data_IF_183289356761
#
_entry.id   IF_183289356761
#
_cell.length_a   1.000
_cell.length_b   1.000
_cell.length_c   1.000
_cell.angle_alpha   90.00
_cell.angle_beta   90.00
_cell.angle_gamma   90.00
#
_symmetry.space_group_name_H-M   'P 1'
#
loop_
_entity.id
_entity.type
_entity.pdbx_description
1 polymer ?
#
# COMPACT_ATOMS: atom_id res chain seq x y z
N UNK A 1 -8.56 -12.86 6.90
CA UNK A 1 -7.58 -13.71 7.78
C UNK A 1 -7.86 -14.50 8.84
N UNK A 2 -9.23 -14.37 9.13
CA UNK A 2 -9.30 -14.90 10.39
C UNK A 2 -8.96 -15.30 11.67
N UNK A 3 -8.10 -14.49 11.73
CA UNK A 3 -6.98 -13.89 13.30
C UNK A 3 -7.50 -13.10 14.08
N UNK A 4 -7.64 -13.95 15.14
CA UNK A 4 -8.13 -12.93 16.63
C UNK A 4 -7.96 -12.49 17.23
N UNK A 5 -6.21 -12.77 17.43
CA UNK A 5 -5.78 -11.79 18.31
C UNK A 5 -4.44 -11.31 17.39
N UNK A 6 -4.25 -10.00 17.72
CA UNK A 6 -3.12 -9.19 17.22
C UNK A 6 -1.88 -8.83 18.16
N UNK A 7 -0.63 -9.38 18.03
CA UNK A 7 0.23 -8.88 19.11
C UNK A 7 1.30 -7.55 18.12
N UNK A 8 1.35 -6.36 18.22
CA UNK A 8 2.28 -5.35 17.93
C UNK A 8 3.14 -5.57 19.12
N UNK A 9 4.62 -5.77 18.50
CA UNK A 9 5.66 -5.88 19.40
C UNK A 9 6.67 -4.53 18.72
N UNK A 10 6.73 -3.24 19.62
CA UNK A 10 7.44 -1.97 18.97
C UNK A 10 9.13 -2.82 18.79
N UNK A 11 10.05 -2.74 17.52
CA UNK A 11 10.97 -2.54 17.63
C UNK A 11 12.07 -1.80 18.43
N UNK A 12 11.82 -1.89 19.82
CA UNK A 12 12.75 -0.94 20.45
C UNK A 12 14.30 -1.33 20.32
N UNK A 13 15.00 -0.38 21.09
CA UNK A 13 16.63 -1.10 21.19
C UNK A 13 16.74 -1.83 22.08
N UNK A 14 15.63 -2.11 22.95
CA UNK A 14 15.80 -2.83 24.08
C UNK A 14 15.17 -4.49 23.46
N UNK A 15 14.14 -4.08 22.88
CA UNK A 15 13.77 -5.65 21.78
C UNK A 15 14.39 -6.11 21.19
N UNK A 16 15.26 -5.20 20.39
CA UNK A 16 16.51 -5.53 19.36
C UNK A 16 17.39 -6.16 19.94
N UNK A 17 18.05 -5.71 21.42
CA UNK A 17 19.14 -6.48 21.86
C UNK A 17 18.85 -7.97 22.39
N UNK A 18 17.56 -8.29 22.48
CA UNK A 18 17.15 -9.63 23.22
C UNK A 18 18.11 -10.69 22.41
N UNK A 19 18.50 -11.72 22.95
CA UNK A 19 19.43 -12.95 22.29
C UNK A 19 18.00 -13.85 21.66
N UNK A 20 19.05 -14.53 20.94
CA UNK A 20 17.45 -15.46 20.43
C UNK A 20 16.97 -16.38 21.54
N UNK A 21 17.72 -16.87 22.26
CA UNK A 21 17.15 -18.01 23.49
C UNK A 21 16.71 -16.73 24.57
N UNK A 22 16.91 -15.51 25.06
CA UNK A 22 15.86 -14.40 25.82
C UNK A 22 14.85 -14.03 24.90
N UNK A 23 14.86 -14.24 23.40
CA UNK A 23 13.65 -13.84 22.95
C UNK A 23 12.62 -15.24 22.93
N UNK A 24 12.91 -17.08 22.69
CA UNK A 24 12.40 -17.76 23.14
C UNK A 24 11.88 -18.07 24.62
N UNK A 25 12.60 -17.81 25.41
CA UNK A 25 11.97 -18.00 26.65
C UNK A 25 11.17 -16.74 27.10
N UNK A 26 11.64 -15.43 27.21
CA UNK A 26 10.66 -14.21 27.60
C UNK A 26 9.50 -14.39 26.85
N UNK A 27 9.33 -14.69 25.35
CA UNK A 27 8.24 -14.50 24.68
C UNK A 27 7.51 -15.81 24.26
N UNK A 28 8.42 -16.70 23.60
CA UNK A 28 7.68 -17.70 23.22
C UNK A 28 7.16 -18.61 24.17
N UNK A 29 8.21 -18.87 25.48
CA UNK A 29 7.92 -19.66 26.58
C UNK A 29 6.82 -19.16 27.66
N UNK A 30 7.44 -18.04 28.33
CA UNK A 30 6.35 -17.15 29.12
C UNK A 30 5.18 -16.63 28.95
N UNK A 31 5.16 -15.69 27.51
CA UNK A 31 4.38 -14.99 27.43
C UNK A 31 2.77 -15.38 26.50
N UNK A 32 3.98 -16.56 25.04
CA UNK A 32 2.69 -16.50 24.04
C UNK A 32 2.49 -18.42 24.23
N UNK A 33 3.24 -19.01 24.43
CA UNK A 33 3.03 -20.36 25.14
C UNK A 33 2.40 -21.14 23.56
N UNK A 34 2.95 -21.04 22.86
CA UNK A 34 2.30 -21.42 21.58
C UNK A 34 2.54 -23.17 21.83
N UNK A 35 1.37 -23.88 20.87
CA UNK A 35 1.55 -24.95 20.68
C UNK A 35 1.78 -25.41 19.38
N UNK A 36 1.51 -24.88 18.34
CA UNK A 36 2.12 -24.41 17.01
C UNK A 36 2.54 -23.19 16.70
N UNK A 37 3.75 -23.25 15.76
CA UNK A 37 4.38 -22.37 14.69
C UNK A 37 4.25 -22.12 13.56
N UNK A 38 3.68 -21.22 12.88
CA UNK A 38 3.95 -21.07 11.67
C UNK A 38 4.69 -20.51 10.99
N UNK A 39 5.97 -20.36 10.54
CA UNK A 39 6.60 -18.93 9.97
C UNK A 39 7.31 -19.45 8.52
N UNK A 40 7.93 -18.69 7.85
CA UNK A 40 8.62 -18.76 6.65
C UNK A 40 9.86 -19.23 7.06
N UNK A 41 10.32 -19.95 6.00
CA UNK A 41 11.48 -20.25 5.85
C UNK A 41 13.17 -19.59 6.34
N UNK A 42 12.71 -18.02 5.79
CA UNK A 42 13.75 -17.32 5.78
C UNK A 42 13.47 -16.42 7.36
N UNK A 43 12.79 -17.02 8.35
CA UNK A 43 12.93 -16.78 9.65
C UNK A 43 14.34 -16.45 10.26
N UNK A 44 14.21 -15.29 11.22
CA UNK A 44 15.34 -14.61 11.50
C UNK A 44 14.34 -14.22 13.20
N UNK A 45 15.65 -14.39 14.18
CA UNK A 45 14.58 -13.74 15.59
C UNK A 45 16.43 -13.25 16.25
N UNK A 46 15.73 -12.48 17.34
CA UNK A 46 16.95 -12.30 18.39
C UNK A 46 18.18 -11.38 18.07
N UNK A 47 19.00 -10.73 18.73
CA UNK A 47 19.99 -10.19 17.90
C UNK A 47 20.83 -10.33 17.04
N UNK A 48 21.41 -9.18 16.15
CA UNK A 48 21.89 -9.71 14.78
C UNK A 48 21.39 -10.64 13.97
N UNK A 49 20.24 -11.07 14.38
CA UNK A 49 19.24 -12.30 13.54
C UNK A 49 20.22 -13.44 13.83
N UNK A 50 20.98 -13.63 15.26
CA UNK A 50 21.21 -14.78 15.42
C UNK A 50 20.27 -16.27 15.57
N UNK A 51 19.24 -15.89 15.95
CA UNK A 51 17.77 -16.89 15.72
C UNK A 51 17.79 -17.49 14.13
N UNK A 52 17.44 -19.10 14.50
CA UNK A 52 16.84 -18.90 12.96
C UNK A 52 16.44 -20.42 12.90
N UNK A 53 15.41 -21.14 11.32
CA UNK A 53 14.54 -21.88 11.84
C UNK A 53 15.29 -23.71 12.70
N UNK A 54 16.24 -23.77 11.96
CA UNK A 54 17.24 -24.84 13.13
C UNK A 54 16.92 -24.56 14.22
N UNK A 55 17.42 -23.02 15.34
CA UNK A 55 17.29 -23.11 16.79
C UNK A 55 15.53 -23.13 17.30
N UNK A 56 14.80 -22.40 16.18
CA UNK A 56 13.32 -22.42 16.44
C UNK A 56 12.58 -23.91 16.87
N UNK A 57 13.30 -24.47 15.78
CA UNK A 57 13.11 -26.11 15.45
C UNK A 57 13.25 -26.98 16.74
N UNK A 58 14.73 -26.82 17.41
CA UNK A 58 15.09 -27.61 18.44
C UNK A 58 14.55 -27.02 19.93
N UNK A 59 14.36 -25.51 19.95
CA UNK A 59 13.77 -24.61 21.11
C UNK A 59 11.96 -25.66 21.04
N UNK A 60 11.36 -25.61 19.68
CA UNK A 60 10.23 -26.57 19.76
C UNK A 60 10.36 -27.99 20.12
N UNK A 61 11.12 -28.86 20.11
CA UNK A 61 11.02 -30.17 20.65
C UNK A 61 11.61 -30.37 21.80
N UNK A 62 12.02 -29.11 22.77
CA UNK A 62 12.36 -29.24 24.21
C UNK A 62 11.33 -28.53 24.82
N UNK A 63 10.52 -27.44 24.11
CA UNK A 63 9.74 -26.39 25.24
C UNK A 63 8.09 -26.86 24.42
N UNK A 64 7.90 -27.69 23.58
CA UNK A 64 6.79 -28.39 23.55
C UNK A 64 5.67 -27.49 22.28
N UNK A 65 6.24 -27.05 21.69
CA UNK A 65 5.32 -26.64 20.39
C UNK A 65 6.07 -27.69 19.06
N UNK A 66 5.17 -27.62 18.19
CA UNK A 66 5.66 -27.57 16.56
C UNK A 66 5.83 -26.47 15.55
N UNK A 67 6.75 -26.71 14.99
CA UNK A 67 6.87 -25.62 14.19
C UNK A 67 6.46 -26.11 12.80
N UNK A 68 6.03 -25.93 11.75
CA UNK A 68 5.55 -25.59 10.37
C UNK A 68 5.91 -24.83 9.43
N UNK A 69 7.53 -25.14 9.04
CA UNK A 69 7.89 -24.06 7.76
C UNK A 69 6.91 -23.73 6.68
N UNK A 70 6.61 -22.22 6.32
CA UNK A 70 5.89 -21.99 4.63
C UNK A 70 6.76 -21.87 3.63
N UNK A 71 6.67 -22.42 2.89
CA UNK A 71 7.76 -22.51 1.59
C UNK A 71 7.41 -20.73 1.10
N UNK A 72 8.26 -20.19 0.32
CA UNK A 72 7.72 -18.95 -0.12
C UNK A 72 7.31 -19.16 -1.45
N UNK A 73 6.04 -18.33 -0.90
CA UNK A 73 4.91 -18.59 -2.07
C UNK A 73 5.39 -18.15 -3.03
N UNK A 74 4.86 -18.93 -4.79
CA UNK A 74 5.85 -18.58 -6.15
C UNK A 74 3.84 -18.31 -6.66
N UNK A 75 3.94 -17.27 -7.83
CA UNK A 75 2.92 -16.88 -8.27
C UNK A 75 3.60 -17.07 -10.13
N UNK A 76 2.92 -18.54 -10.93
CA UNK A 76 3.87 -18.89 -11.82
C UNK A 76 5.19 -19.15 -11.26
N UNK A 77 5.98 -18.15 -12.18
CA UNK A 77 7.54 -18.62 -12.20
C UNK A 77 7.83 -17.82 -11.11
N UNK A 78 7.29 -16.85 -9.76
CA UNK A 78 7.53 -15.55 -9.52
C UNK A 78 7.80 -15.29 -8.34
N UNK A 79 8.27 -15.75 -7.19
CA UNK A 79 8.77 -15.53 -5.50
C UNK A 79 7.72 -14.17 -5.24
N UNK A 80 6.42 -14.12 -4.79
CA UNK A 80 5.70 -13.36 -3.72
C UNK A 80 6.68 -12.84 -2.85
N UNK A 81 6.72 -11.59 -2.71
CA UNK A 81 7.29 -10.99 -1.63
C UNK A 81 7.38 -9.13 -1.43
N UNK A 82 7.47 -8.45 -0.38
CA UNK A 82 7.11 -7.00 -0.29
C UNK A 82 8.24 -6.39 -0.91
N UNK A 83 9.50 -7.11 -0.96
CA UNK A 83 10.35 -6.04 -2.13
C UNK A 83 10.12 -6.05 -3.32
N UNK A 84 9.66 -7.04 -3.83
CA UNK A 84 9.25 -7.15 -5.38
C UNK A 84 7.95 -6.24 -5.47
N UNK A 85 7.07 -6.15 -4.71
CA UNK A 85 5.97 -5.15 -4.64
C UNK A 85 6.00 -4.20 -4.92
N UNK A 86 6.90 -3.19 -3.51
CA UNK A 86 7.68 -2.44 -3.84
C UNK A 86 7.83 -1.72 -5.25
N UNK A 87 8.91 -2.37 -5.71
CA UNK A 87 9.54 -2.48 -6.82
C UNK A 87 8.63 -2.22 -8.03
N UNK A 88 7.13 -3.01 -7.67
CA UNK A 88 6.25 -3.16 -9.23
C UNK A 88 5.96 -1.60 -9.10
N UNK A 89 5.15 -1.32 -7.73
CA UNK A 89 4.62 -0.04 -7.50
C UNK A 89 5.21 1.09 -7.57
N UNK A 90 6.77 1.20 -6.97
CA UNK A 90 7.61 2.73 -7.51
C UNK A 90 7.81 2.50 -9.18
N UNK A 91 7.72 1.30 -9.76
CA UNK A 91 8.15 1.61 -11.02
C UNK A 91 6.77 2.00 -12.29
N UNK A 92 5.78 2.37 -11.24
CA UNK A 92 4.89 2.56 -12.04
C UNK A 92 4.04 1.08 -12.78
N UNK A 93 4.36 -0.03 -12.42
CA UNK A 93 3.61 -1.61 -12.91
C UNK A 93 3.14 -2.08 -11.86
N UNK A 94 1.54 -1.70 -12.03
CA UNK A 94 0.83 -1.41 -11.45
C UNK A 94 0.15 -2.89 -11.26
N UNK A 95 0.00 -3.57 -12.76
CA UNK A 95 -0.51 -4.61 -12.99
C UNK A 95 0.32 -5.40 -12.08
N UNK A 96 1.51 -5.69 -12.37
CA UNK A 96 1.84 -7.19 -11.50
C UNK A 96 2.20 -6.74 -9.89
N UNK A 97 2.00 -5.63 -9.37
CA UNK A 97 2.33 -5.26 -8.02
C UNK A 97 0.55 -5.65 -7.43
N UNK A 98 -0.68 -5.61 -8.38
CA UNK A 98 -1.98 -6.09 -7.70
C UNK A 98 -2.26 -7.59 -8.23
N UNK A 99 -1.02 -8.12 -9.31
CA UNK A 99 -1.25 -9.39 -9.69
C UNK A 99 -0.52 -10.33 -8.56
N UNK A 100 0.72 -9.73 -7.66
CA UNK A 100 1.57 -10.56 -6.16
C UNK A 100 0.55 -10.26 -5.15
N UNK A 101 -0.23 -9.23 -5.46
CA UNK A 101 -0.85 -9.10 -3.89
C UNK A 101 -2.32 -10.24 -3.64
N UNK A 102 -2.65 -10.80 -5.25
CA UNK A 102 -3.70 -10.82 -4.99
C UNK A 102 -5.33 -10.12 -4.73
N UNK A 103 -5.08 -8.81 -5.38
CA UNK A 103 -5.84 -7.37 -4.59
C UNK A 103 -5.73 -6.29 -5.05
N UNK A 104 -5.89 -5.20 -5.22
CA UNK A 104 -5.67 -3.60 -5.90
C UNK A 104 -5.30 -2.98 -4.65
N UNK A 105 -3.83 -2.11 -5.21
CA UNK A 105 -3.13 -1.84 -4.03
C UNK A 105 -3.76 -0.26 -3.61
N UNK A 106 -4.19 -0.42 -2.03
CA UNK A 106 -4.81 0.33 -1.90
C UNK A 106 -4.12 1.36 -0.66
N UNK A 107 -4.44 2.67 -0.88
CA UNK A 107 -4.05 3.86 0.20
C UNK A 107 -5.42 3.87 0.74
N UNK A 108 -5.24 4.96 2.03
CA UNK A 108 -5.55 5.66 2.62
C UNK A 108 -5.63 7.18 3.17
N UNK A 109 -6.19 8.14 2.69
CA UNK A 109 -6.33 9.36 3.14
C UNK A 109 -7.27 10.45 3.14
N UNK A 110 -6.94 11.50 3.85
CA UNK A 110 -7.88 12.50 4.05
C UNK A 110 -8.08 13.64 3.54
N UNK A 111 -9.38 13.92 2.55
CA UNK A 111 -9.51 15.17 1.92
C UNK A 111 -9.10 16.49 2.41
N UNK A 112 -8.38 17.06 2.11
CA UNK A 112 -7.45 18.29 2.08
C UNK A 112 -7.83 19.30 1.09
N UNK A 113 -7.49 20.82 1.84
CA UNK A 113 -7.12 21.80 0.71
C UNK A 113 -6.46 21.54 -0.42
N UNK A 114 -7.43 21.84 -1.71
CA UNK A 114 -6.57 22.07 -2.92
C UNK A 114 -6.30 23.59 -3.59
N UNK A 115 -5.81 23.77 -4.81
CA UNK A 115 -5.81 24.86 -5.48
C UNK A 115 -7.10 24.74 -6.41
N UNK A 116 -7.75 23.66 -6.81
CA UNK A 116 -9.31 23.65 -6.87
C UNK A 116 -9.58 24.02 -8.47
N UNK A 117 -8.10 24.11 -9.17
CA UNK A 117 -8.15 24.83 -10.81
C UNK A 117 -8.96 23.44 -11.21
N UNK A 118 -8.71 22.00 -11.20
CA UNK A 118 -9.83 21.20 -12.00
C UNK A 118 -11.33 21.87 -11.73
N UNK A 119 -11.89 22.32 -10.81
CA UNK A 119 -13.26 22.75 -10.53
C UNK A 119 -13.58 24.00 -12.17
N UNK A 120 -12.63 24.59 -12.25
CA UNK A 120 -12.75 25.91 -13.51
C UNK A 120 -12.88 25.00 -14.78
N UNK A 121 -12.67 23.88 -14.70
CA UNK A 121 -12.61 23.28 -15.91
C UNK A 121 -13.78 22.15 -16.25
N UNK A 122 -14.28 21.80 -15.03
CA UNK A 122 -15.67 20.79 -15.27
C UNK A 122 -14.60 19.20 -14.64
N UNK A 123 -13.57 19.33 -13.67
CA UNK A 123 -12.86 18.22 -13.42
C UNK A 123 -12.46 18.69 -11.75
N UNK A 124 -13.86 18.69 -10.73
CA UNK A 124 -13.35 19.10 -9.74
C UNK A 124 -12.50 17.85 -9.01
N UNK A 125 -11.24 17.87 -8.34
CA UNK A 125 -10.49 17.67 -7.52
C UNK A 125 -10.67 17.61 -6.79
N UNK A 126 -10.02 16.61 -5.43
CA UNK A 126 -9.70 16.37 -4.03
C UNK A 126 -8.51 15.89 -3.89
N UNK A 127 -7.92 16.98 -2.89
CA UNK A 127 -6.09 16.64 -2.40
C UNK A 127 -6.46 15.58 -1.46
N UNK A 128 -5.65 14.25 -1.41
CA UNK A 128 -5.52 13.27 -0.52
C UNK A 128 -4.51 13.75 0.27
N UNK A 129 -3.85 13.87 1.22
CA UNK A 129 -3.25 13.95 2.55
C UNK A 129 -3.40 12.48 2.72
N UNK A 130 -2.31 11.74 2.13
CA UNK A 130 -1.94 9.99 3.29
C UNK A 130 -2.06 10.09 4.37
N UNK A 131 -2.48 9.40 5.35
CA UNK A 131 -2.79 9.36 6.58
C UNK A 131 -1.40 8.50 7.10
N UNK A 132 -0.69 8.12 6.76
CA UNK A 132 0.18 6.81 6.79
C UNK A 132 1.72 7.01 6.18
N UNK A 133 2.06 7.65 7.52
CA UNK A 133 3.74 8.40 6.72
C UNK A 133 4.24 6.34 5.94
N UNK A 134 4.03 5.50 6.81
CA UNK A 134 4.56 4.49 6.08
C UNK A 134 4.30 3.87 4.83
N UNK A 135 3.15 4.53 4.54
CA UNK A 135 2.65 3.79 3.24
C UNK A 135 3.05 4.29 1.98
N UNK A 136 3.16 3.15 0.69
CA UNK A 136 4.12 3.31 -0.12
C UNK A 136 3.06 4.21 -1.02
N UNK A 137 3.12 5.18 -1.86
CA UNK A 137 2.45 5.95 -2.61
C UNK A 137 3.19 5.40 -4.23
N UNK A 138 2.28 4.75 -4.81
CA UNK A 138 2.56 4.30 -6.16
C UNK A 138 3.36 5.42 -7.08
N UNK A 139 3.91 4.65 -8.17
CA UNK A 139 4.86 5.86 -9.51
C UNK A 139 4.12 7.13 -9.71
N UNK A 140 4.50 8.34 -10.10
CA UNK A 140 3.95 9.97 -10.97
C UNK A 140 2.97 9.40 -12.35
N UNK A 141 2.28 9.43 -12.36
CA UNK A 141 0.79 9.60 -13.26
C UNK A 141 -0.03 9.10 -12.65
N UNK A 142 -1.08 8.98 -14.08
CA UNK A 142 -2.37 9.28 -13.60
C UNK A 142 -3.17 7.47 -13.73
N UNK A 143 -4.22 7.45 -12.66
CA UNK A 143 -4.56 5.63 -12.45
C UNK A 143 -6.22 6.03 -12.79
N UNK A 144 -6.81 4.93 -13.50
CA UNK A 144 -7.99 4.57 -12.58
C UNK A 144 -8.09 4.13 -11.52
N UNK A 145 -9.08 4.45 -10.77
CA UNK A 145 -9.33 4.34 -9.21
C UNK A 145 -10.81 3.68 -9.03
N UNK A 146 -10.62 2.93 -7.42
CA UNK A 146 -12.34 3.01 -6.86
C UNK A 146 -12.33 3.55 -5.58
N UNK A 147 -12.93 3.67 -5.39
CA UNK A 147 -12.43 5.33 -4.11
C UNK A 147 -14.00 4.50 -3.10
N UNK A 148 -13.12 4.18 -1.95
CA UNK A 148 -14.45 3.66 -0.86
C UNK A 148 -14.56 5.35 0.17
N UNK A 149 -15.65 5.29 0.22
CA UNK A 149 -16.77 6.54 0.66
C UNK A 149 -17.96 5.66 1.92
N UNK A 150 -17.24 6.25 2.99
CA UNK A 150 -18.44 5.17 3.88
C UNK A 150 -18.81 3.58 3.31
N UNK A 151 -19.80 3.34 2.83
CA UNK A 151 -20.36 1.88 2.28
C UNK A 151 -20.35 2.12 0.85
N UNK A 152 -20.16 3.66 0.37
CA UNK A 152 -20.37 3.43 -1.04
C UNK A 152 -18.51 3.57 -1.61
N UNK A 153 -19.32 2.82 -2.84
CA UNK A 153 -17.81 2.81 -4.23
C UNK A 153 -18.10 3.41 -5.44
N UNK A 154 -16.95 4.64 -5.55
CA UNK A 154 -16.90 5.87 -6.67
C UNK A 154 -16.00 5.50 -7.34
N UNK A 155 -16.47 5.35 -8.82
CA UNK A 155 -15.12 5.50 -9.65
C UNK A 155 -14.39 6.61 -9.92
N UNK A 156 -12.92 6.81 -9.92
CA UNK A 156 -12.73 7.71 -10.45
C UNK A 156 -11.45 7.77 -11.19
N UNK A 157 -10.79 8.72 -11.66
CA UNK A 157 -9.21 8.88 -11.82
C UNK A 157 -8.29 9.85 -11.03
N UNK A 158 -7.75 9.23 -10.73
CA UNK A 158 -6.22 9.93 -9.56
C UNK A 158 -4.94 10.12 -10.56
N UNK A 159 -4.48 11.47 -10.52
CA UNK A 159 -3.14 11.91 -10.46
C UNK A 159 -1.99 11.90 -9.36
N UNK A 160 -1.16 11.25 -9.85
CA UNK A 160 -0.04 11.47 -8.49
C UNK A 160 1.14 12.21 -9.11
N UNK A 161 1.61 13.22 -8.81
CA UNK A 161 2.38 14.04 -8.95
C UNK A 161 3.26 14.88 -8.60
N UNK A 162 4.65 15.68 -8.89
CA UNK A 162 5.33 16.59 -7.91
C UNK A 162 4.97 18.27 -8.55
N UNK A 163 3.93 19.21 -7.25
CA UNK A 163 4.21 20.36 -7.88
C UNK A 163 5.66 21.12 -7.84
N UNK A 164 5.88 21.82 -8.45
CA UNK A 164 6.70 22.52 -8.44
C UNK A 164 6.82 23.59 -7.56
N UNK A 165 6.97 23.57 -6.31
CA UNK A 165 7.73 24.46 -4.91
C UNK A 165 8.83 25.27 -5.04
N UNK A 166 8.97 26.28 -4.00
CA UNK A 166 9.95 26.68 -4.13
C UNK A 166 11.58 26.80 -4.39
N UNK A 167 12.41 26.74 -4.48
CA UNK A 167 13.67 26.09 -5.10
C UNK A 167 14.29 25.62 -3.80
N UNK A 168 14.65 24.01 -4.14
CA UNK A 168 14.63 22.95 -2.70
C UNK A 168 13.34 22.41 -2.09
N UNK A 169 12.37 22.95 -2.62
CA UNK A 169 11.15 21.61 -1.60
C UNK A 169 10.27 21.61 -3.12
N UNK A 170 9.72 20.16 -3.15
CA UNK A 170 9.36 19.37 -4.19
C UNK A 170 8.04 18.70 -3.29
N UNK A 171 6.80 19.04 -3.53
CA UNK A 171 6.01 18.35 -2.74
C UNK A 171 4.84 17.49 -3.32
N UNK A 172 5.19 16.06 -3.39
CA UNK A 172 4.39 15.02 -3.98
C UNK A 172 2.63 15.35 -3.56
N UNK A 173 2.02 15.58 -4.48
CA UNK A 173 0.74 15.66 -4.58
C UNK A 173 -0.02 13.77 -4.92
N UNK A 174 -1.59 13.82 -4.71
CA UNK A 174 -2.25 13.39 -4.74
C UNK A 174 -3.78 13.79 -4.93
N UNK A 175 -4.33 13.94 -6.00
CA UNK A 175 -5.32 14.22 -6.50
C UNK A 175 -6.44 13.25 -7.06
N UNK A 176 -7.19 13.64 -6.58
CA UNK A 176 -8.64 12.29 -6.94
C UNK A 176 -9.86 12.91 -7.79
N UNK A 177 -10.12 12.73 -8.84
CA UNK A 177 -11.31 13.45 -9.63
C UNK A 177 -12.35 12.00 -9.39
N UNK A 178 -13.20 12.18 -8.96
CA UNK A 178 -14.66 10.93 -8.68
C UNK A 178 -15.73 11.39 -9.59
N UNK A 179 -15.86 10.48 -10.52
CA UNK A 179 -17.25 10.42 -11.29
C UNK A 179 -18.23 10.46 -11.14
N UNK A 180 -19.03 11.46 -11.17
CA UNK A 180 -20.87 11.60 -11.15
C UNK A 180 -20.80 11.72 -9.09
N UNK A 181 -20.05 12.08 -9.10
CA UNK A 181 -20.02 12.94 -7.38
C UNK A 181 -19.92 14.40 -7.27
N UNK A 182 -21.39 14.64 -6.87
CA UNK A 182 -21.53 16.53 -6.32
C UNK A 182 -21.23 16.79 -5.18
N UNK A 183 -20.90 16.01 -3.87
CA UNK A 183 -21.23 16.10 -2.84
C UNK A 183 -19.31 16.91 -2.68
N UNK A 184 -19.62 17.65 -1.14
CA UNK A 184 -18.58 17.95 -0.77
C UNK A 184 -17.61 16.98 -0.02
N UNK A 185 -16.33 17.12 -0.38
CA UNK A 185 -15.44 15.83 0.19
C UNK A 185 -14.51 16.39 1.22
N UNK A 186 -14.39 17.65 1.28
CA UNK A 186 -13.24 17.94 2.50
C UNK A 186 -13.84 17.78 3.90
N UNK A 187 -12.44 17.17 4.28
CA UNK A 187 -12.46 16.51 5.58
C UNK A 187 -13.16 14.97 6.08
N UNK A 188 -13.71 13.93 4.58
CA UNK A 188 -13.91 12.76 4.52
C UNK A 188 -12.29 11.95 4.50
N UNK A 189 -12.55 10.84 4.65
CA UNK A 189 -11.75 9.64 4.42
C UNK A 189 -12.15 8.79 3.52
N UNK A 190 -10.91 8.56 2.34
CA UNK A 190 -11.59 7.66 1.45
C UNK A 190 -10.04 6.88 1.29
N UNK A 191 -10.61 5.90 0.99
CA UNK A 191 -9.76 4.33 0.54
C UNK A 191 -9.84 4.41 -0.62
N UNK A 192 -8.64 4.14 -1.78
CA UNK A 192 -8.34 4.33 -2.93
C UNK A 192 -7.79 3.27 -3.47
N UNK A 193 -8.58 2.70 -4.14
CA UNK A 193 -8.23 1.41 -5.07
C UNK A 193 -7.62 1.66 -6.38
N UNK A 194 -5.86 1.21 -6.45
CA UNK A 194 -5.31 1.69 -7.64
C UNK A 194 -5.91 0.52 -8.79
N UNK A 195 -6.78 0.37 -9.56
CA UNK A 195 -7.32 -0.15 -10.69
C UNK A 195 -6.55 -0.75 -11.72
N UNK A 196 -5.96 0.24 -12.42
CA UNK A 196 -5.36 0.74 -13.69
C UNK A 196 -3.95 1.70 -13.54
N UNK A 197 -3.03 2.15 -14.14
CA UNK A 197 -2.43 2.87 -14.44
C UNK A 197 -2.43 3.28 -15.40
N UNK A 198 -2.75 4.43 -15.97
CA UNK A 198 -3.45 4.60 -17.47
C UNK A 198 -2.11 5.68 -18.42
N UNK A 199 -1.29 6.21 -17.55
CA UNK A 199 0.23 7.12 -18.62
C UNK A 199 0.68 8.05 -17.27
N UNK A 200 2.00 8.23 -18.18
CA UNK A 200 3.12 9.14 -17.20
C UNK A 200 2.30 10.51 -16.96
N UNK A 201 2.79 11.39 -16.05
CA UNK A 201 2.34 13.04 -16.19
C UNK A 201 3.19 13.54 -17.33
N UNK A 202 1.89 15.02 -17.84
CA UNK A 202 2.72 15.23 -18.78
C UNK A 202 2.44 17.06 -18.31
N UNK A 203 2.97 17.75 -19.33
CA UNK A 203 2.79 19.08 -19.19
C UNK A 203 2.21 19.80 -19.96
N UNK A 204 0.98 20.40 -20.12
CA UNK A 204 0.20 21.08 -20.87
C UNK A 204 0.61 22.78 -21.57
N UNK A 205 0.18 22.23 -23.06
CA UNK A 205 0.31 24.05 -22.67
C UNK A 205 -0.47 24.86 -23.14
N UNK A 206 -1.69 24.91 -22.23
CA UNK A 206 -2.81 25.47 -21.77
C UNK A 206 -4.21 25.10 -21.20
N UNK A 207 -5.54 25.23 -20.68
CA UNK A 207 -6.41 24.83 -19.84
C UNK A 207 -7.00 24.39 -21.06
N UNK A 208 -7.20 24.29 -22.24
CA UNK A 208 -8.23 23.83 -23.31
C UNK A 208 -7.20 22.47 -23.57
N UNK A 209 -5.92 22.02 -23.69
CA UNK A 209 -5.22 20.89 -23.70
C UNK A 209 -5.26 20.04 -22.62
N UNK A 210 -5.24 20.57 -21.66
CA UNK A 210 -5.71 20.12 -20.13
C UNK A 210 -7.21 19.33 -20.14
N UNK A 211 -7.87 20.12 -20.71
CA UNK A 211 -9.04 19.82 -20.31
C UNK A 211 -9.35 18.41 -21.14
N UNK A 212 -9.05 18.54 -22.25
CA UNK A 212 -8.54 17.40 -23.59
C UNK A 212 -8.65 16.22 -23.40
N UNK A 213 -7.24 16.20 -22.35
CA UNK A 213 -6.33 15.49 -21.74
C UNK A 213 -7.52 14.52 -20.52
N UNK A 214 -8.10 15.55 -19.95
CA UNK A 214 -8.93 14.59 -18.78
C UNK A 214 -9.88 13.70 -19.31
N UNK A 215 -10.76 14.80 -20.39
CA UNK A 215 -11.68 13.93 -20.72
C UNK A 215 -11.26 12.18 -20.99
N UNK A 216 -10.03 12.81 -21.97
CA UNK A 216 -9.64 11.08 -22.91
C UNK A 216 -9.28 10.28 -21.59
N UNK A 217 -8.66 10.82 -20.00
CA UNK A 217 -8.58 10.37 -19.12
C UNK A 217 -9.30 9.73 -18.37
N UNK A 218 -10.18 10.45 -18.39
CA UNK A 218 -11.90 9.99 -18.15
C UNK A 218 -12.31 8.67 -18.71
N UNK A 219 -12.57 8.51 -19.85
CA UNK A 219 -13.13 7.78 -20.54
C UNK A 219 -12.10 6.25 -21.05
N UNK A 220 -10.68 6.73 -20.74
CA UNK A 220 -9.46 5.62 -20.29
C UNK A 220 -10.29 4.67 -19.05
N UNK A 221 -10.22 5.22 -18.06
CA UNK A 221 -10.86 4.89 -16.90
C UNK A 221 -11.96 4.60 -16.71
N UNK A 222 -12.89 4.78 -16.80
CA UNK A 222 -14.41 4.44 -17.40
C UNK A 222 -14.32 2.65 -18.07
N UNK A 223 -13.28 2.51 -19.03
CA UNK A 223 -12.87 1.45 -19.58
C UNK A 223 -12.45 0.59 -18.56
N UNK A 224 -11.67 1.02 -18.04
CA UNK A 224 -10.47 0.28 -17.26
C UNK A 224 -11.23 -0.37 -16.12
N UNK A 225 -12.12 0.19 -15.62
CA UNK A 225 -13.14 0.18 -14.72
C UNK A 225 -14.57 -1.10 -14.69
N UNK A 226 -14.61 -0.76 -16.04
CA UNK A 226 -16.04 -1.55 -16.70
C UNK A 226 -15.60 -2.81 -16.27
N UNK A 227 -14.26 -3.64 -16.61
CA UNK A 227 -13.87 -5.01 -17.20
C UNK A 227 -13.37 -5.64 -15.91
N UNK A 228 -14.10 -5.52 -14.75
CA UNK A 228 -13.78 -6.23 -13.46
C UNK A 228 -15.01 -7.23 -12.88
#
# INVERSE_FOLDING_TARGET
>A
AGTQNLMVIPFTKQFASLTADQFIQNILVHQIKPQLILAGEDVRFGADASGNRALLSAAGQHHGWELHLLNSQMLGNERISSSRIRKSLLAGDLDSANYLLGYPYQIEGKVGPGKQIGRSIGFPTANIDCCLEHKLVPADGVYAVQTTLGDQILPGMLNIGVRPTLPGQSSRTIEVHLFDVDQDLYGETLRISFIKRLRDEMKFSGLEALRQQLEQDRLNAIRALAFR
#
